data_IF_674532800069
#
_entry.id   IF_674532800069
#
_cell.length_a   1.000
_cell.length_b   1.000
_cell.length_c   1.000
_cell.angle_alpha   90.00
_cell.angle_beta   90.00
_cell.angle_gamma   90.00
#
_symmetry.space_group_name_H-M   'P 1'
#
loop_
_entity.id
_entity.type
_entity.pdbx_description
1 polymer ?
#
# COMPACT_ATOMS: atom_id res chain seq x y z
N UNK A 1 14.44 -22.78 -0.22
CA UNK A 1 14.44 -21.19 -0.87
C UNK A 1 14.21 -20.25 0.21
N UNK A 2 14.91 -19.66 0.15
CA UNK A 2 14.44 -18.62 1.30
C UNK A 2 13.97 -17.16 0.39
N UNK A 3 12.50 -17.15 1.04
CA UNK A 3 11.72 -16.05 0.37
C UNK A 3 12.44 -14.60 0.93
N UNK A 4 13.42 -14.01 -0.44
CA UNK A 4 13.53 -12.89 -0.34
C UNK A 4 12.55 -11.50 0.19
N UNK A 5 12.72 -11.49 1.07
CA UNK A 5 11.98 -10.48 1.56
C UNK A 5 12.60 -9.23 0.80
N UNK A 6 11.42 -9.02 -0.52
CA UNK A 6 11.76 -7.94 -1.20
C UNK A 6 11.22 -6.56 -0.44
N UNK A 7 11.79 -5.93 0.22
CA UNK A 7 11.75 -4.67 0.74
C UNK A 7 10.71 -3.96 -0.19
N UNK A 8 9.09 -4.65 -0.42
CA UNK A 8 8.18 -4.25 -1.59
C UNK A 8 7.86 -3.33 -1.30
N UNK A 9 7.78 -3.00 -2.70
CA UNK A 9 7.26 -1.40 -2.78
C UNK A 9 5.91 -0.94 -1.93
N UNK A 10 6.26 0.18 -0.77
CA UNK A 10 5.73 0.48 0.03
C UNK A 10 4.51 1.31 -0.25
N UNK A 11 3.56 1.59 0.27
CA UNK A 11 2.57 2.98 -0.06
C UNK A 11 3.19 4.03 -0.38
N UNK A 12 4.12 4.38 0.24
CA UNK A 12 4.65 5.98 -0.18
C UNK A 12 5.28 5.57 -1.49
N UNK A 13 5.92 4.89 -1.73
CA UNK A 13 6.79 4.51 -2.94
C UNK A 13 6.22 4.26 -4.37
N UNK A 14 4.79 3.12 -3.89
CA UNK A 14 3.75 3.29 -5.16
C UNK A 14 2.84 5.11 -5.42
N UNK A 15 2.50 5.91 -4.48
CA UNK A 15 2.10 7.05 -4.22
C UNK A 15 3.50 7.97 -5.01
N UNK A 16 3.98 7.57 -4.88
CA UNK A 16 5.84 8.53 -5.62
C UNK A 16 5.42 8.10 -7.00
N UNK A 17 5.43 6.81 -7.33
CA UNK A 17 5.52 6.72 -8.92
C UNK A 17 4.33 7.61 -9.44
N UNK A 18 2.96 7.14 -8.64
CA UNK A 18 2.08 7.58 -9.37
C UNK A 18 1.97 8.97 -9.76
N UNK A 19 2.68 9.74 -8.50
CA UNK A 19 2.72 10.97 -8.49
C UNK A 19 3.68 11.59 -10.27
N UNK A 20 4.51 11.05 -10.05
CA UNK A 20 5.91 11.03 -11.22
C UNK A 20 5.14 11.00 -12.94
N UNK A 21 4.31 9.61 -12.76
CA UNK A 21 3.77 9.23 -13.91
C UNK A 21 2.81 10.35 -14.08
N UNK A 22 1.82 11.21 -13.28
CA UNK A 22 1.37 11.94 -13.76
C UNK A 22 1.66 13.28 -14.24
N UNK A 23 2.79 13.76 -13.66
CA UNK A 23 3.78 15.27 -14.34
C UNK A 23 4.29 14.39 -15.39
N UNK A 24 4.48 13.26 -15.60
CA UNK A 24 5.08 13.41 -17.02
C UNK A 24 4.08 12.55 -18.25
N UNK A 25 2.58 12.38 -17.96
CA UNK A 25 1.27 12.29 -18.91
C UNK A 25 0.98 13.43 -19.03
N UNK A 26 0.95 14.45 -18.21
CA UNK A 26 -0.10 15.63 -17.87
C UNK A 26 0.65 16.83 -17.94
N UNK A 27 2.61 16.57 -18.22
CA UNK A 27 2.69 18.24 -18.47
C UNK A 27 2.79 18.50 -16.81
N UNK A 28 1.82 18.45 -15.78
CA UNK A 28 1.35 19.58 -14.90
C UNK A 28 2.14 18.78 -13.82
N UNK A 29 2.27 20.03 -12.81
CA UNK A 29 2.75 19.86 -11.49
C UNK A 29 1.58 19.01 -10.83
N UNK A 30 2.21 18.32 -9.90
CA UNK A 30 0.77 17.60 -9.24
C UNK A 30 0.58 18.11 -8.13
N UNK A 31 1.19 19.13 -7.30
CA UNK A 31 0.88 20.42 -6.64
C UNK A 31 0.29 21.41 -7.14
N UNK A 32 -0.34 21.84 -8.16
CA UNK A 32 -1.35 22.48 -8.86
C UNK A 32 -2.82 21.41 -9.64
N UNK A 33 -2.30 20.33 -9.33
CA UNK A 33 -3.88 19.46 -9.27
C UNK A 33 -4.71 19.75 -8.01
N UNK A 34 -6.13 20.06 -8.63
CA UNK A 34 -6.97 19.61 -7.63
C UNK A 34 -7.11 18.37 -6.66
N UNK A 35 -8.14 18.81 -5.94
CA UNK A 35 -7.75 17.89 -4.37
C UNK A 35 -8.56 16.08 -5.29
N UNK A 36 -9.58 16.70 -5.67
CA UNK A 36 -10.16 15.50 -6.05
C UNK A 36 -9.73 14.94 -7.43
N UNK A 37 -9.45 16.02 -8.20
CA UNK A 37 -8.77 14.86 -9.33
C UNK A 37 -7.59 14.15 -9.03
N UNK A 38 -6.56 14.48 -8.06
CA UNK A 38 -5.53 14.00 -7.46
C UNK A 38 -6.02 12.59 -6.68
N UNK A 39 -7.15 12.45 -6.41
CA UNK A 39 -7.62 11.38 -5.64
C UNK A 39 -8.26 10.50 -7.18
N UNK A 40 -8.94 10.60 -8.24
CA UNK A 40 -9.35 10.18 -8.85
C UNK A 40 -7.78 9.47 -9.63
N UNK A 41 -7.15 10.15 -9.93
CA UNK A 41 -5.83 9.87 -10.35
C UNK A 41 -5.18 8.43 -9.66
N UNK A 42 -5.31 8.87 -8.05
CA UNK A 42 -4.53 7.82 -7.49
C UNK A 42 -5.37 6.26 -7.43
N UNK A 43 -6.87 7.04 -7.45
CA UNK A 43 -7.72 5.42 -7.47
C UNK A 43 -7.67 4.26 -8.74
N UNK A 44 -7.54 5.21 -9.58
CA UNK A 44 -7.12 4.84 -11.11
C UNK A 44 -5.61 4.17 -11.35
N UNK A 45 -4.37 4.76 -11.24
CA UNK A 45 -3.19 4.49 -11.50
C UNK A 45 -2.42 3.95 -10.19
N UNK A 46 -3.06 3.83 -9.18
CA UNK A 46 -2.27 2.90 -7.70
C UNK A 46 -2.84 1.25 -8.16
N UNK A 47 -3.80 0.75 -8.39
CA UNK A 47 -3.64 -0.48 -8.88
C UNK A 47 -2.94 -0.93 -10.54
N UNK A 48 -2.79 0.07 -10.86
CA UNK A 48 -1.86 -0.57 -12.27
C UNK A 48 -0.29 -0.53 -11.62
N UNK A 49 -0.03 0.52 -10.86
CA UNK A 49 1.52 0.20 -10.06
C UNK A 49 1.91 -0.80 -9.64
N UNK A 50 0.47 -1.33 -8.32
CA UNK A 50 0.43 -2.33 -7.49
C UNK A 50 0.99 -3.33 -8.31
N UNK A 51 -0.20 -3.70 -9.28
CA UNK A 51 0.39 -5.15 -10.60
C UNK A 51 1.60 -4.96 -11.28
N UNK A 52 2.42 -3.99 -11.93
CA UNK A 52 3.57 -4.01 -12.40
C UNK A 52 4.34 -4.07 -11.51
N UNK A 53 4.58 -3.70 -10.17
CA UNK A 53 5.44 -4.42 -8.82
C UNK A 53 4.78 -5.61 -8.36
N UNK A 54 4.05 -6.05 -8.67
CA UNK A 54 3.35 -7.61 -8.22
C UNK A 54 3.32 -7.81 -7.02
N UNK A 55 2.48 -6.44 -6.62
CA UNK A 55 1.62 -6.73 -5.16
C UNK A 55 -0.13 -7.24 -5.91
N UNK A 56 -0.70 -7.64 -5.47
CA UNK A 56 -2.01 -8.38 -5.57
C UNK A 56 -3.15 -7.24 -5.53
N UNK A 57 -4.09 -7.46 -6.09
CA UNK A 57 -4.78 -6.26 -6.34
C UNK A 57 -5.98 -5.87 -4.63
N UNK A 58 -6.19 -6.81 -3.91
CA UNK A 58 -6.51 -7.42 -2.56
C UNK A 58 -5.55 -6.97 -1.41
N UNK A 59 -4.09 -7.02 -1.72
CA UNK A 59 -3.13 -6.97 -0.98
C UNK A 59 -3.33 -5.61 -0.26
N UNK A 60 -2.77 -5.94 1.68
CA UNK A 60 -2.93 -4.64 2.39
C UNK A 60 -2.07 -4.71 2.80
N UNK A 61 -1.34 -3.43 3.23
CA UNK A 61 0.12 -2.95 3.84
C UNK A 61 -0.01 -3.30 5.40
N UNK A 62 0.31 -4.25 5.78
CA UNK A 62 0.28 -4.09 7.58
C UNK A 62 1.83 -4.87 8.11
N UNK A 63 2.06 -4.39 9.06
CA UNK A 63 3.40 -4.50 9.48
C UNK A 63 5.00 -4.04 8.86
N UNK A 64 4.48 -3.51 7.86
CA UNK A 64 5.50 -3.24 6.63
C UNK A 64 5.65 -4.22 5.51
N UNK A 65 4.60 -4.82 5.32
CA UNK A 65 4.45 -5.64 4.19
C UNK A 65 3.25 -5.92 3.91
N UNK A 66 2.95 -6.38 2.49
CA UNK A 66 1.77 -6.62 1.72
C UNK A 66 1.51 -7.73 2.23
N UNK A 67 0.11 -7.77 2.98
CA UNK A 67 -0.25 -9.35 2.97
C UNK A 67 -1.89 -9.15 2.20
N UNK A 68 -2.02 -10.73 1.86
CA UNK A 68 -3.08 -11.01 1.19
C UNK A 68 -4.24 -10.74 1.87
N UNK A 69 -5.88 -10.09 1.64
CA UNK A 69 -6.71 -9.71 2.23
C UNK A 69 -7.50 -11.24 2.80
N UNK A 70 -7.61 -10.78 4.09
CA UNK A 70 -8.59 -12.02 4.87
C UNK A 70 -7.21 -13.05 5.76
N UNK A 71 -5.80 -12.95 5.54
CA UNK A 71 -5.01 -13.71 6.19
C UNK A 71 -5.61 -13.60 7.65
N UNK A 72 -6.07 -14.18 8.27
CA UNK A 72 -5.93 -14.12 9.89
C UNK A 72 -4.59 -14.80 10.33
N UNK A 73 -3.74 -13.57 11.08
CA UNK A 73 -2.78 -13.47 11.90
C UNK A 73 -3.08 -14.65 12.70
N UNK A 74 -2.36 -16.22 12.46
CA UNK A 74 -2.70 -16.71 13.32
C UNK A 74 -1.66 -17.24 14.56
N UNK A 75 -0.58 -15.96 15.07
CA UNK A 75 -0.20 -15.73 15.62
C UNK A 75 -0.66 -14.35 16.68
N UNK A 76 -1.73 -14.01 16.25
CA UNK A 76 -2.44 -12.74 17.34
C UNK A 76 -2.20 -13.63 18.73
N UNK A 77 -1.21 -12.53 19.54
CA UNK A 77 -0.83 -13.28 20.78
C UNK A 77 -2.48 -12.97 21.34
N UNK A 78 -3.52 -13.17 22.17
CA UNK A 78 -4.70 -12.32 22.73
C UNK A 78 -3.46 -11.52 23.64
N UNK A 79 -4.42 -10.30 23.33
CA UNK A 79 -3.88 -9.07 24.64
C UNK A 79 -4.33 -9.63 26.26
N UNK A 80 -2.93 -10.32 27.00
CA UNK A 80 -2.60 -10.33 28.30
C UNK A 80 -4.00 -9.60 29.09
N UNK A 81 -5.23 -10.43 29.32
CA UNK A 81 -6.50 -10.08 30.13
C UNK A 81 -5.09 -9.82 31.18
N UNK A 82 -4.77 -8.89 31.71
CA UNK A 82 -4.99 -8.95 33.24
C UNK A 82 -5.77 -9.05 33.93
N UNK A 83 -5.64 -10.36 34.64
CA UNK A 83 -6.62 -10.81 35.12
C UNK A 83 -6.36 -10.06 36.59
N UNK A 84 -7.18 -9.21 36.86
CA UNK A 84 -7.44 -8.65 38.55
C UNK A 84 -7.74 -9.83 39.43
N UNK A 85 -6.43 -10.46 40.22
CA UNK A 85 -6.81 -11.16 41.31
C UNK A 85 -6.11 -10.25 42.75
N UNK A 86 -7.37 -9.98 43.05
CA UNK A 86 -7.60 -9.84 44.85
C UNK A 86 -6.41 -9.56 45.48
#
# INVERSE_FOLDING_TARGET
MSARITVGTTPAQIKTLAIRRYEATTGRRWRETDPEARSAWLAETEPVIRAEEGVAADAVWRDGAWQPAGQADLFSLPAAETEAST
#
